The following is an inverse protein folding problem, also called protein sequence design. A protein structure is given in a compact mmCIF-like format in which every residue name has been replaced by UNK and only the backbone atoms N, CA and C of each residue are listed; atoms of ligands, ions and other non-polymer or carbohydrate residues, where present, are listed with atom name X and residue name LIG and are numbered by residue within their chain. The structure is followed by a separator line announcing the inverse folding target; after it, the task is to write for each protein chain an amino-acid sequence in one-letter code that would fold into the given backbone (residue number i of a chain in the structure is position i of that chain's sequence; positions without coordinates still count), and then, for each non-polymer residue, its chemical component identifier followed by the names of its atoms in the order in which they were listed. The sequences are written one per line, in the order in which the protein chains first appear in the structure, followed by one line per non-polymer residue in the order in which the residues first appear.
data_IF_582098056286
#
_entry.id   IF_582098056286
#
_cell.length_a   1.000
_cell.length_b   1.000
_cell.length_c   1.000
_cell.angle_alpha   90.00
_cell.angle_beta   90.00
_cell.angle_gamma   90.00
#
_symmetry.space_group_name_H-M   'P 1'
#
loop_
_entity.id
_entity.type
_entity.pdbx_description
1 polymer ?
#
# COMPACT_ATOMS: atom_id res chain seq x y z
N UNK A 1 -4.71 15.67 -17.15
CA UNK A 1 -5.37 15.64 -18.42
C UNK A 1 -6.93 14.94 -17.64
N UNK A 2 -6.49 13.20 -17.73
CA UNK A 2 -7.83 12.55 -17.88
C UNK A 2 -8.72 12.60 -16.62
N UNK A 3 -8.48 13.09 -15.45
CA UNK A 3 -9.06 13.29 -14.41
C UNK A 3 -9.86 14.72 -14.84
N UNK A 4 -9.36 16.10 -14.93
CA UNK A 4 -10.11 17.22 -15.43
C UNK A 4 -10.98 17.13 -16.45
N UNK A 5 -10.75 16.59 -17.68
CA UNK A 5 -11.69 16.40 -18.87
C UNK A 5 -13.21 16.08 -18.55
N UNK A 6 -13.28 14.90 -17.60
CA UNK A 6 -14.69 14.86 -17.47
C UNK A 6 -15.82 16.09 -16.90
N UNK A 7 -15.00 16.82 -16.09
CA UNK A 7 -15.84 17.70 -15.58
C UNK A 7 -15.95 19.46 -16.43
N UNK A 8 -15.65 19.07 -17.67
CA UNK A 8 -16.22 20.08 -18.51
C UNK A 8 -17.03 20.24 -19.24
N UNK A 9 -18.20 18.77 -19.19
CA UNK A 9 -18.87 18.45 -19.81
C UNK A 9 -20.40 19.27 -18.83
N UNK A 10 -20.57 18.85 -17.72
CA UNK A 10 -20.97 19.29 -16.74
C UNK A 10 -20.93 21.01 -16.17
N UNK A 11 -19.62 21.31 -15.81
CA UNK A 11 -19.05 22.24 -15.41
C UNK A 11 -18.95 23.40 -16.54
N UNK A 12 -18.83 23.25 -17.50
CA UNK A 12 -18.06 24.57 -18.31
C UNK A 12 -18.89 24.21 -19.72
N UNK A 13 -20.60 23.40 -19.78
CA UNK A 13 -21.15 23.33 -20.71
C UNK A 13 -20.17 22.39 -21.68
N UNK A 14 -19.20 22.20 -21.69
CA UNK A 14 -18.04 21.79 -23.80
C UNK A 14 -17.85 20.59 -23.33
N UNK A 15 -18.13 19.86 -24.44
CA UNK A 15 -17.78 18.54 -24.47
C UNK A 15 -16.74 18.16 -25.33
N UNK A 16 -15.69 17.87 -24.49
CA UNK A 16 -13.78 17.76 -24.46
C UNK A 16 -13.62 17.00 -25.68
N UNK A 17 -14.60 15.83 -26.16
CA UNK A 17 -14.98 14.70 -26.83
C UNK A 17 -15.94 14.46 -27.36
N UNK A 18 -16.49 14.90 -28.76
CA UNK A 18 -18.03 14.88 -29.61
C UNK A 18 -17.45 12.75 -29.78
N UNK A 19 -17.74 12.43 -28.57
CA UNK A 19 -18.33 10.32 -28.76
C UNK A 19 -19.71 10.25 -28.53
N UNK A 20 -20.38 9.70 -29.77
CA UNK A 20 -21.51 9.18 -29.61
C UNK A 20 -21.79 7.57 -28.60
N UNK A 21 -22.72 7.77 -27.75
CA UNK A 21 -22.52 6.59 -27.24
C UNK A 21 -21.96 5.04 -27.76
N UNK A 22 -22.32 5.05 -29.35
CA UNK A 22 -22.25 3.87 -29.97
C UNK A 22 -20.90 3.63 -30.31
N UNK A 23 -20.39 4.72 -30.59
CA UNK A 23 -18.51 5.30 -31.62
C UNK A 23 -17.65 4.58 -30.11
N UNK A 24 -17.93 5.77 -28.54
CA UNK A 24 -17.53 4.62 -27.69
C UNK A 24 -18.14 3.35 -26.87
N UNK A 25 -19.05 2.47 -27.45
CA UNK A 25 -18.92 0.83 -27.01
C UNK A 25 -18.22 -0.10 -28.14
N UNK A 26 -18.33 0.75 -29.62
CA UNK A 26 -17.38 0.03 -30.69
C UNK A 26 -16.04 0.13 -30.57
N UNK A 27 -15.71 1.38 -30.25
CA UNK A 27 -13.98 2.09 -30.62
C UNK A 27 -13.08 2.04 -28.84
N UNK A 28 -14.15 2.64 -28.08
CA UNK A 28 -13.29 2.82 -26.56
C UNK A 28 -13.47 1.50 -25.94
N UNK A 29 -14.32 1.10 -25.62
CA UNK A 29 -14.35 -0.20 -25.13
C UNK A 29 -13.47 -1.41 -25.42
N UNK A 30 -13.79 -1.86 -26.66
CA UNK A 30 -12.58 -2.75 -26.79
C UNK A 30 -11.04 -1.91 -26.64
N UNK A 31 -10.66 -0.92 -27.02
CA UNK A 31 -9.72 -0.53 -26.49
C UNK A 31 -9.00 -1.05 -25.78
N UNK A 32 -9.91 -0.57 -24.49
CA UNK A 32 -9.50 -0.12 -23.02
C UNK A 32 -9.21 -1.74 -22.78
N UNK A 33 -10.78 -2.48 -22.77
CA UNK A 33 -10.38 -4.10 -22.80
C UNK A 33 -9.39 -4.63 -22.86
N UNK A 34 -8.41 -4.14 -24.03
CA UNK A 34 -7.04 -5.00 -24.61
C UNK A 34 -6.15 -4.30 -24.06
N UNK A 35 -6.24 -3.23 -23.14
CA UNK A 35 -4.95 -2.88 -22.61
C UNK A 35 -5.49 -3.25 -21.24
N UNK A 36 -6.23 -3.45 -20.49
CA UNK A 36 -6.74 -4.25 -19.11
C UNK A 36 -5.70 -5.44 -19.21
N UNK A 37 -6.11 -6.67 -20.83
CA UNK A 37 -5.61 -7.42 -20.74
C UNK A 37 -4.36 -7.83 -20.94
N UNK A 38 -3.93 -7.05 -21.66
CA UNK A 38 -2.49 -6.68 -21.93
C UNK A 38 -1.73 -6.57 -20.78
N UNK A 39 -1.94 -5.57 -20.17
CA UNK A 39 -1.67 -5.12 -19.12
C UNK A 39 -1.45 -6.48 -18.01
N UNK A 40 -2.67 -6.58 -18.11
CA UNK A 40 -2.44 -8.60 -16.82
C UNK A 40 -1.57 -9.36 -17.13
N UNK A 41 -1.61 -9.45 -18.73
CA UNK A 41 -0.87 -10.16 -19.36
C UNK A 41 0.55 -10.30 -19.02
N UNK A 42 1.13 -8.99 -19.51
CA UNK A 42 2.92 -8.72 -19.73
C UNK A 42 3.29 -8.70 -18.19
N UNK A 43 2.21 -8.36 -16.77
CA UNK A 43 2.96 -8.06 -15.84
C UNK A 43 2.41 -9.74 -14.95
N UNK A 44 2.30 -10.53 -15.42
CA UNK A 44 1.60 -12.00 -15.46
C UNK A 44 1.15 -12.01 -13.97
N UNK A 45 -0.15 -11.00 -13.55
CA UNK A 45 -0.99 -10.78 -13.00
C UNK A 45 -0.02 -10.12 -11.37
N UNK A 46 1.08 -9.55 -11.53
CA UNK A 46 1.83 -9.14 -10.56
C UNK A 46 1.23 -7.33 -10.00
N UNK A 47 0.68 -7.07 -11.03
CA UNK A 47 0.20 -5.58 -11.25
C UNK A 47 -1.21 -5.62 -11.69
N UNK A 48 -2.27 -5.20 -11.28
CA UNK A 48 -3.49 -5.20 -12.01
C UNK A 48 -3.27 -3.42 -12.42
N UNK A 49 -3.93 -3.16 -14.04
CA UNK A 49 -3.73 -2.05 -14.44
C UNK A 49 -4.41 -0.95 -13.48
N UNK A 50 -5.42 -1.34 -12.78
CA UNK A 50 -6.65 -0.41 -11.68
C UNK A 50 -5.51 0.33 -10.56
N UNK A 51 -4.66 -0.89 -10.26
CA UNK A 51 -3.93 -0.32 -8.92
C UNK A 51 -2.68 0.84 -9.38
N UNK A 52 -2.65 0.40 -10.51
CA UNK A 52 -1.74 1.42 -11.51
C UNK A 52 -2.06 2.39 -11.41
N UNK A 53 -3.32 2.97 -12.39
CA UNK A 53 -4.09 3.84 -12.30
C UNK A 53 -4.17 4.70 -11.56
N UNK A 54 -4.72 4.08 -10.24
CA UNK A 54 -5.02 4.12 -8.94
C UNK A 54 -3.89 5.62 -7.73
N UNK A 55 -2.68 4.58 -8.27
CA UNK A 55 -1.28 5.46 -7.77
C UNK A 55 -0.80 6.70 -8.53
N UNK A 56 -1.23 6.28 -9.71
CA UNK A 56 -1.35 7.85 -10.63
C UNK A 56 -2.16 8.95 -10.30
N UNK A 57 -3.11 8.26 -9.92
CA UNK A 57 -4.30 9.37 -9.39
C UNK A 57 -3.86 10.12 -8.02
N UNK A 58 -3.11 9.69 -6.77
CA UNK A 58 -2.79 9.77 -5.60
C UNK A 58 -1.56 10.97 -5.85
N UNK A 59 -0.67 10.47 -7.14
CA UNK A 59 0.12 11.28 -7.43
C UNK A 59 0.24 12.31 -8.22
N UNK A 60 -1.03 12.61 -8.80
CA UNK A 60 -0.88 13.47 -10.07
C UNK A 60 -0.97 14.82 -9.30
N UNK A 61 -1.64 15.03 -8.13
CA UNK A 61 -1.07 16.67 -7.76
C UNK A 61 0.19 17.06 -7.67
N UNK A 62 0.84 16.48 -6.43
CA UNK A 62 2.19 16.47 -6.12
C UNK A 62 3.29 15.97 -7.49
N UNK A 63 3.17 15.59 -8.01
CA UNK A 63 4.11 15.39 -9.19
C UNK A 63 3.86 17.18 -10.35
N UNK A 64 2.28 17.53 -10.56
CA UNK A 64 1.89 18.41 -11.39
C UNK A 64 2.95 19.75 -10.67
N UNK A 65 2.56 19.79 -9.19
CA UNK A 65 3.44 20.90 -8.42
C UNK A 65 4.79 20.35 -8.68
N UNK A 66 5.08 19.95 -9.07
CA UNK A 66 6.54 19.62 -8.89
C UNK A 66 6.84 19.84 -10.28
N UNK A 67 6.56 19.59 -11.68
CA UNK A 67 6.88 19.85 -12.56
C UNK A 67 6.62 21.39 -12.88
N UNK A 68 5.68 21.83 -12.66
CA UNK A 68 5.51 23.18 -13.28
C UNK A 68 6.28 23.86 -12.17
N UNK A 69 6.47 23.68 -10.69
CA UNK A 69 7.89 24.25 -9.93
C UNK A 69 9.75 24.13 -10.88
N UNK A 70 9.49 22.98 -11.29
CA UNK A 70 10.72 22.75 -12.10
C UNK A 70 10.91 23.92 -13.37
N UNK A 71 9.49 23.80 -14.16
CA UNK A 71 9.41 24.55 -15.43
C UNK A 71 9.92 26.37 -15.25
N UNK A 72 9.78 26.61 -13.70
CA UNK A 72 9.96 28.17 -13.42
C UNK A 72 11.01 28.14 -12.97
N UNK A 73 12.04 27.33 -12.45
CA UNK A 73 13.73 26.87 -12.30
C UNK A 73 13.52 26.76 -10.67
N UNK A 74 12.18 26.64 -10.58
CA UNK A 74 12.68 26.15 -8.62
C UNK A 74 12.81 24.36 -8.67
N UNK A 75 14.02 24.02 -8.78
CA UNK A 75 14.81 22.79 -8.31
C UNK A 75 14.44 22.99 -6.59
N UNK A 76 13.26 21.82 -6.24
CA UNK A 76 13.29 21.33 -4.80
C UNK A 76 14.76 20.23 -4.68
N UNK A 77 15.19 20.27 -3.73
CA UNK A 77 16.08 19.30 -3.35
C UNK A 77 15.39 18.09 -2.68
N UNK A 78 16.01 16.99 -3.40
CA UNK A 78 15.81 15.02 -2.91
C UNK A 78 15.43 15.16 -1.72
N UNK A 79 14.17 14.95 -1.35
CA UNK A 79 13.59 14.37 -0.05
C UNK A 79 13.31 12.94 0.23
N UNK A 80 14.51 12.62 1.01
CA UNK A 80 14.75 10.73 1.52
C UNK A 80 13.00 10.71 1.58
N UNK A 81 12.48 9.70 1.58
CA UNK A 81 11.42 8.97 2.58
C UNK A 81 11.84 8.62 4.03
N UNK A 82 11.62 8.61 4.85
CA UNK A 82 11.53 8.15 5.90
C UNK A 82 11.37 6.78 5.94
N UNK A 83 12.11 5.68 5.84
CA UNK A 83 11.72 4.56 6.22
C UNK A 83 11.10 4.03 6.74
N UNK A 84 11.50 4.36 8.41
CA UNK A 84 11.45 4.27 9.88
C UNK A 84 10.65 4.81 10.43
N UNK A 85 9.49 5.12 10.12
CA UNK A 85 9.06 6.39 11.71
C UNK A 85 7.75 4.99 12.44
N UNK A 86 8.09 4.82 13.39
CA UNK A 86 6.90 4.86 14.46
C UNK A 86 5.80 6.41 14.72
N UNK A 87 4.83 4.65 13.89
CA UNK A 87 3.01 5.96 14.01
C UNK A 87 2.22 4.79 14.97
N UNK A 88 1.98 5.83 16.03
CA UNK A 88 0.70 4.67 16.61
C UNK A 88 -0.42 5.02 16.97
N UNK A 89 -0.61 6.19 16.04
CA UNK A 89 -2.19 6.31 15.60
C UNK A 89 -1.89 6.29 13.86
N UNK A 90 -2.98 5.84 13.27
CA UNK A 90 -3.42 6.16 11.77
C UNK A 90 -3.54 7.69 11.33
N UNK A 91 -3.31 8.18 10.20
CA UNK A 91 -3.58 9.38 10.00
C UNK A 91 -3.73 9.80 8.70
N UNK A 92 -4.55 10.23 8.13
CA UNK A 92 -4.45 11.19 6.87
C UNK A 92 -3.45 11.81 6.45
N UNK A 93 -2.71 12.05 5.13
CA UNK A 93 -1.51 12.73 4.97
C UNK A 93 -2.88 13.71 3.77
N UNK A 94 -2.56 15.01 4.95
CA UNK A 94 -3.68 16.02 4.39
C UNK A 94 -3.56 16.77 2.92
N UNK A 95 -1.79 17.22 2.75
CA UNK A 95 -1.45 17.10 1.60
C UNK A 95 -1.92 16.41 0.14
N UNK A 96 -2.04 15.40 0.26
CA UNK A 96 -2.46 14.25 -0.85
C UNK A 96 -4.00 14.40 -0.69
N UNK A 97 -4.86 14.47 0.32
CA UNK A 97 -6.21 14.00 0.45
C UNK A 97 -6.94 15.59 -0.11
N UNK A 98 -6.27 16.53 0.45
CA UNK A 98 -7.24 17.65 0.52
C UNK A 98 -7.44 18.38 -1.46
N UNK A 99 -6.30 17.73 -2.16
CA UNK A 99 -6.78 18.15 -3.60
C UNK A 99 -7.73 17.14 -4.42
N UNK A 100 -7.49 15.61 -4.07
CA UNK A 100 -8.49 14.68 -4.11
C UNK A 100 -10.17 14.63 -3.78
N UNK A 101 -10.15 15.43 -2.62
CA UNK A 101 -11.47 16.06 -2.04
C UNK A 101 -12.11 16.70 -2.55
N UNK A 102 -11.12 18.27 -2.92
CA UNK A 102 -11.85 19.39 -3.70
C UNK A 102 -12.23 18.47 -5.44
N UNK A 103 -11.25 17.50 -5.84
CA UNK A 103 -11.68 17.44 -7.21
C UNK A 103 -12.92 16.11 -7.09
N UNK A 104 -13.06 15.28 -6.06
CA UNK A 104 -14.13 14.44 -6.03
C UNK A 104 -15.57 15.34 -5.88
N UNK A 105 -15.63 16.52 -4.95
CA UNK A 105 -16.39 17.88 -4.97
C UNK A 105 -17.04 18.62 -6.18
N UNK A 106 -15.51 18.83 -7.05
CA UNK A 106 -16.09 19.37 -8.36
C UNK A 106 -16.40 18.10 -9.14
N UNK A 107 -16.29 17.02 -9.38
CA UNK A 107 -17.20 15.82 -9.67
C UNK A 107 -18.43 16.13 -9.79
N UNK A 108 -18.61 15.77 -8.08
CA UNK A 108 -19.97 16.09 -7.68
C UNK A 108 -20.84 16.92 -8.41
N UNK A 109 -20.46 18.10 -8.21
CA UNK A 109 -20.96 19.20 -9.04
C UNK A 109 -21.28 18.79 -10.65
N UNK A 110 -19.84 18.69 -11.15
CA UNK A 110 -20.38 18.03 -12.75
C UNK A 110 -21.30 17.25 -12.88
N UNK A 111 -21.71 15.97 -11.95
CA UNK A 111 -22.61 14.89 -12.12
C UNK A 111 -24.21 15.66 -11.98
N UNK A 112 -23.87 16.63 -11.09
CA UNK A 112 -25.33 16.86 -11.03
C UNK A 112 -25.85 18.32 -11.95
N UNK A 113 -24.57 18.77 -12.60
CA UNK A 113 -24.94 19.28 -13.39
C UNK A 113 -25.38 18.82 -15.01
N UNK A 114 -24.87 17.00 -15.01
CA UNK A 114 -25.19 16.69 -16.15
C UNK A 114 -26.71 16.11 -15.67
N UNK A 115 -27.16 16.07 -14.55
CA UNK A 115 -28.28 15.33 -14.35
C UNK A 115 -29.24 16.48 -13.73
N UNK A 116 -29.19 17.08 -13.91
CA UNK A 116 -30.61 18.27 -13.94
C UNK A 116 -30.19 19.21 -14.66
N UNK A 117 -29.36 19.56 -15.69
CA UNK A 117 -29.38 20.93 -16.57
C UNK A 117 -29.98 20.46 -17.87
N UNK A 118 -30.44 19.24 -17.86
CA UNK A 118 -30.53 18.67 -19.55
C UNK A 118 -31.43 19.59 -20.28
N UNK A 119 -32.23 20.18 -20.16
CA UNK A 119 -32.87 21.23 -21.54
C UNK A 119 -32.14 22.56 -21.14
N UNK A 120 -31.16 22.60 -20.48
CA UNK A 120 -29.85 23.89 -20.72
C UNK A 120 -28.53 23.65 -21.44
N UNK A 121 -28.37 22.26 -21.08
CA UNK A 121 -27.12 21.96 -22.11
C UNK A 121 -27.18 22.04 -23.51
N UNK A 122 -25.84 22.32 -24.15
CA UNK A 122 -25.37 22.95 -25.38
C UNK A 122 -25.84 21.38 -26.17
N UNK A 123 -26.58 21.64 -27.56
CA UNK A 123 -26.65 19.94 -28.04
C UNK A 123 -25.30 18.95 -27.92
N UNK A 124 -24.41 19.98 -28.56
CA UNK A 124 -22.89 18.76 -28.37
C UNK A 124 -22.69 18.19 -26.97
N UNK A 125 -23.11 18.99 -25.69
CA UNK A 125 -23.18 18.52 -24.77
C UNK A 125 -24.28 17.24 -24.44
N UNK A 126 -25.00 17.54 -25.05
CA UNK A 126 -26.47 16.46 -25.06
C UNK A 126 -26.35 15.50 -25.44
N UNK A 127 -25.33 15.46 -26.58
CA UNK A 127 -25.08 14.11 -27.62
C UNK A 127 -24.22 13.41 -26.74
N UNK A 128 -22.90 13.97 -26.35
CA UNK A 128 -21.86 13.11 -25.33
C UNK A 128 -22.34 12.96 -23.83
N UNK A 129 -23.72 13.35 -23.33
CA UNK A 129 -24.08 13.07 -21.96
C UNK A 129 -24.03 11.91 -21.92
N UNK A 130 -24.39 10.80 -21.74
CA UNK A 130 -24.31 9.56 -21.20
C UNK A 130 -22.51 9.08 -21.39
N UNK A 131 -21.54 9.44 -22.16
CA UNK A 131 -20.20 9.41 -21.81
C UNK A 131 -20.02 9.99 -20.89
N UNK A 132 -20.20 11.34 -21.10
CA UNK A 132 -19.62 12.27 -19.69
C UNK A 132 -19.93 11.58 -17.81
N UNK A 133 -21.38 10.91 -18.06
CA UNK A 133 -21.90 10.70 -17.15
C UNK A 133 -21.16 9.24 -16.66
N UNK A 134 -20.64 8.31 -17.53
CA UNK A 134 -20.05 6.81 -17.07
C UNK A 134 -19.07 7.31 -16.80
N UNK A 135 -18.07 8.37 -18.31
CA UNK A 135 -16.87 9.25 -17.12
C UNK A 135 -16.81 9.43 -16.28
N UNK A 136 -17.44 10.49 -15.73
CA UNK A 136 -17.48 10.89 -14.59
C UNK A 136 -17.67 10.18 -13.41
N UNK A 137 -18.94 9.32 -13.35
CA UNK A 137 -19.29 8.08 -12.69
C UNK A 137 -17.95 7.21 -12.40
N UNK A 138 -17.59 6.66 -13.15
CA UNK A 138 -15.50 6.23 -12.94
C UNK A 138 -14.51 6.55 -12.14
N UNK A 139 -14.81 8.37 -12.95
CA UNK A 139 -13.63 9.12 -11.99
C UNK A 139 -13.96 9.23 -10.95
N UNK A 140 -14.97 9.24 -10.22
CA UNK A 140 -15.59 9.55 -8.57
C UNK A 140 -15.52 8.45 -8.02
N UNK A 141 -15.44 7.40 -8.42
CA UNK A 141 -14.96 5.83 -7.84
C UNK A 141 -13.73 5.72 -7.82
N UNK A 142 -13.04 6.15 -8.73
CA UNK A 142 -11.61 6.30 -8.29
C UNK A 142 -10.98 7.50 -7.31
N UNK A 143 -11.92 8.37 -7.45
CA UNK A 143 -11.09 9.65 -6.79
C UNK A 143 -11.72 8.82 -5.30
N UNK A 144 -12.53 8.11 -4.66
CA UNK A 144 -12.93 7.61 -3.58
C UNK A 144 -12.02 6.69 -2.75
N UNK A 145 -11.57 5.67 -3.99
CA UNK A 145 -10.32 4.64 -3.52
C UNK A 145 -9.04 5.68 -3.29
N UNK A 146 -8.37 6.70 -4.35
CA UNK A 146 -7.10 7.34 -3.93
C UNK A 146 -7.54 8.06 -2.93
N UNK A 147 -9.15 8.39 -2.58
CA UNK A 147 -8.86 9.23 -0.98
C UNK A 147 -8.58 8.27 -0.10
N UNK A 148 -9.42 7.16 0.02
CA UNK A 148 -9.29 6.17 1.09
C UNK A 148 -7.63 5.77 1.27
N UNK A 149 -6.42 5.50 -0.10
CA UNK A 149 -5.30 5.01 -0.21
C UNK A 149 -4.36 6.23 0.40
N UNK A 150 -5.12 7.18 0.81
CA UNK A 150 -4.23 8.73 1.51
C UNK A 150 -3.96 7.94 2.54
N UNK A 151 -4.71 6.95 3.34
CA UNK A 151 -5.17 6.78 4.77
C UNK A 151 -3.70 5.66 4.70
N UNK A 152 -2.94 6.42 5.78
CA UNK A 152 -1.68 5.68 6.33
C UNK A 152 -1.94 4.68 7.56
N UNK A 153 -1.79 3.68 7.93
CA UNK A 153 -2.06 2.71 9.07
C UNK A 153 -1.19 3.29 10.19
N UNK A 154 -1.57 3.15 11.27
CA UNK A 154 -0.57 3.05 12.85
C UNK A 154 0.61 1.73 12.23
N UNK A 155 1.35 2.23 12.48
CA UNK A 155 2.63 1.02 12.42
C UNK A 155 3.65 1.24 13.67
N UNK A 156 2.80 0.47 14.56
CA UNK A 156 3.60 0.17 16.14
C UNK A 156 5.03 -0.70 16.02
N UNK A 157 5.65 -1.01 15.01
CA UNK A 157 6.71 -1.66 14.89
C UNK A 157 7.25 -1.12 13.73
N UNK A 158 8.75 -0.95 13.92
CA UNK A 158 9.30 -0.60 12.59
C UNK A 158 10.14 -1.45 11.49
N UNK A 159 9.68 -3.18 11.98
CA UNK A 159 10.28 -3.92 10.60
C UNK A 159 8.85 -4.79 10.64
N UNK A 160 8.52 -5.53 9.82
CA UNK A 160 7.59 -6.11 9.07
C UNK A 160 7.30 -7.24 10.13
N UNK A 161 6.56 -8.28 10.33
CA UNK A 161 6.65 -9.16 11.12
C UNK A 161 6.12 -10.21 10.30
N UNK A 162 6.77 -11.43 9.54
CA UNK A 162 6.94 -12.53 9.10
C UNK A 162 6.02 -13.47 9.94
N UNK A 163 4.62 -14.14 9.21
CA UNK A 163 4.10 -15.36 10.02
C UNK A 163 4.87 -16.50 9.13
N UNK A 164 5.18 -17.27 10.19
CA UNK A 164 6.10 -18.56 10.14
C UNK A 164 5.64 -19.65 10.81
N UNK A 165 5.84 -20.65 11.25
CA UNK A 165 5.67 -21.90 11.68
C UNK A 165 7.54 -22.81 11.63
N UNK A 166 7.88 -22.38 12.65
CA UNK A 166 9.62 -22.87 12.44
C UNK A 166 9.67 -23.60 14.44
N UNK A 167 10.38 -25.18 14.39
CA UNK A 167 10.66 -25.36 14.95
C UNK A 167 11.72 -25.06 15.65
N UNK A 168 11.80 -24.84 17.46
CA UNK A 168 13.23 -24.11 17.98
C UNK A 168 12.95 -24.04 19.56
N UNK A 169 14.36 -23.47 19.49
CA UNK A 169 14.30 -24.11 21.38
C UNK A 169 15.20 -22.29 21.92
N UNK A 170 14.63 -22.68 23.10
CA UNK A 170 15.56 -21.50 24.15
C UNK A 170 16.76 -22.17 24.86
N UNK A 171 17.61 -21.76 24.89
CA UNK A 171 18.95 -21.94 25.54
C UNK A 171 18.86 -20.76 26.72
N UNK A 172 18.88 -21.35 28.37
CA UNK A 172 19.27 -20.73 29.39
C UNK A 172 21.01 -20.37 29.70
N UNK A 173 20.92 -19.98 30.54
CA UNK A 173 22.25 -19.76 30.99
C UNK A 173 23.60 -21.16 31.50
N UNK A 174 22.39 -22.10 31.62
CA UNK A 174 23.25 -22.68 32.17
C UNK A 174 23.18 -24.29 30.98
N UNK A 175 22.80 -23.99 30.18
CA UNK A 175 22.77 -24.51 28.20
C UNK A 175 21.30 -25.56 28.60
N UNK A 176 20.20 -25.49 29.50
CA UNK A 176 19.32 -26.03 29.50
C UNK A 176 18.51 -25.38 28.22
N UNK A 177 17.85 -26.30 27.39
CA UNK A 177 16.99 -25.90 26.27
C UNK A 177 15.80 -26.59 26.09
N UNK A 178 14.83 -25.69 25.68
CA UNK A 178 13.27 -25.60 26.11
C UNK A 178 13.17 -25.78 24.98
N UNK A 179 12.19 -26.52 24.05
CA UNK A 179 11.37 -26.73 22.96
C UNK A 179 10.27 -25.65 22.85
N UNK A 180 9.88 -25.05 21.80
CA UNK A 180 9.24 -23.85 21.68
C UNK A 180 9.64 -24.01 19.82
N UNK A 181 8.17 -23.18 19.11
CA UNK A 181 7.50 -23.10 17.72
C UNK A 181 7.56 -21.53 17.66
N UNK A 182 8.71 -20.96 16.66
CA UNK A 182 8.73 -19.48 16.22
C UNK A 182 6.92 -19.41 15.48
N UNK A 183 6.49 -18.65 15.61
CA UNK A 183 5.24 -18.42 14.77
C UNK A 183 5.25 -16.89 14.16
N UNK A 184 6.27 -15.98 14.28
CA UNK A 184 6.02 -14.59 14.03
C UNK A 184 7.59 -14.17 13.81
N UNK A 185 8.51 -14.09 12.87
CA UNK A 185 9.85 -13.21 13.23
C UNK A 185 9.92 -11.78 12.63
N UNK A 186 10.55 -10.84 13.08
CA UNK A 186 10.76 -9.57 12.63
C UNK A 186 12.54 -9.48 12.86
N UNK A 187 13.51 -8.42 12.38
CA UNK A 187 14.21 -7.91 12.40
C UNK A 187 14.13 -7.18 13.85
N UNK A 188 12.81 -6.76 14.69
CA UNK A 188 12.82 -6.12 16.03
C UNK A 188 13.19 -7.33 17.06
N UNK A 189 12.19 -8.59 16.69
CA UNK A 189 12.22 -9.48 17.33
C UNK A 189 11.36 -11.05 17.00
N UNK A 190 10.81 -11.69 18.15
CA UNK A 190 10.52 -12.69 17.73
C UNK A 190 8.86 -13.51 18.39
N UNK A 191 7.91 -13.94 17.97
CA UNK A 191 6.99 -14.22 18.57
C UNK A 191 6.98 -16.04 18.55
N UNK A 192 6.99 -16.50 20.21
CA UNK A 192 7.19 -17.86 20.07
C UNK A 192 6.13 -18.90 20.59
N UNK A 193 5.37 -19.75 20.52
CA UNK A 193 4.83 -20.51 21.44
C UNK A 193 5.22 -21.50 22.05
N UNK A 194 4.74 -22.12 23.26
CA UNK A 194 5.42 -23.30 24.24
C UNK A 194 4.83 -23.86 24.57
N UNK A 195 4.76 -24.94 25.24
CA UNK A 195 3.92 -26.14 26.04
C UNK A 195 4.13 -26.10 27.38
N UNK A 196 4.94 -25.46 27.89
CA UNK A 196 5.02 -25.36 29.42
C UNK A 196 5.06 -24.16 29.72
N UNK A 197 4.20 -23.66 30.88
CA UNK A 197 4.17 -22.71 31.79
C UNK A 197 5.30 -22.30 32.81
N UNK A 198 6.36 -22.98 32.93
CA UNK A 198 8.02 -22.70 33.28
C UNK A 198 8.84 -22.63 32.53
N UNK A 199 9.11 -21.91 31.53
CA UNK A 199 10.42 -21.10 31.03
C UNK A 199 10.87 -20.19 32.05
N UNK A 200 11.74 -20.44 32.20
CA UNK A 200 12.94 -19.42 33.36
C UNK A 200 13.23 -18.20 32.34
N UNK A 201 12.52 -17.13 32.42
CA UNK A 201 12.85 -15.99 31.39
C UNK A 201 13.98 -15.37 32.32
N UNK A 202 15.18 -15.84 31.73
CA UNK A 202 16.52 -14.98 32.42
C UNK A 202 16.82 -14.32 31.33
N UNK A 203 16.94 -13.05 31.48
CA UNK A 203 17.27 -11.74 30.78
C UNK A 203 18.62 -12.17 29.86
N UNK A 204 18.79 -13.45 29.47
CA UNK A 204 20.42 -13.70 29.06
C UNK A 204 20.18 -14.94 28.09
N UNK A 205 19.06 -15.27 27.95
CA UNK A 205 18.52 -16.31 27.10
C UNK A 205 18.81 -16.18 25.81
N UNK A 206 19.44 -17.42 24.84
CA UNK A 206 19.48 -17.11 23.47
C UNK A 206 18.25 -18.05 22.69
N UNK A 207 17.54 -17.75 21.48
CA UNK A 207 17.16 -18.59 21.03
C UNK A 207 17.61 -19.41 19.53
N UNK A 208 17.51 -20.23 19.00
CA UNK A 208 18.39 -21.07 18.09
C UNK A 208 16.76 -21.93 17.35
N UNK A 209 17.28 -21.60 16.40
CA UNK A 209 16.08 -22.37 15.17
C UNK A 209 16.51 -22.88 14.09
N UNK A 210 17.85 -22.29 13.46
CA UNK A 210 18.45 -23.09 12.54
C UNK A 210 19.99 -23.52 12.61
N UNK A 211 20.79 -23.87 11.94
CA UNK A 211 22.24 -24.01 11.78
C UNK A 211 22.85 -22.74 11.11
N UNK A 212 22.05 -22.28 10.52
CA UNK A 212 22.79 -21.35 9.65
C UNK A 212 22.85 -19.64 10.03
N UNK A 213 21.58 -19.63 11.21
CA UNK A 213 21.62 -18.38 12.04
C UNK A 213 22.27 -19.04 13.49
N UNK A 214 23.29 -18.00 14.06
CA UNK A 214 23.70 -18.45 15.45
C UNK A 214 22.46 -18.15 16.32
N UNK A 215 23.01 -18.93 17.67
CA UNK A 215 22.25 -18.29 18.85
C UNK A 215 21.67 -16.65 19.10
N UNK A 216 20.44 -16.34 18.74
CA UNK A 216 20.23 -15.17 19.10
C UNK A 216 19.68 -14.13 21.02
N UNK A 217 20.58 -13.69 21.28
CA UNK A 217 20.19 -13.49 22.63
C UNK A 217 18.96 -12.97 22.73
N UNK A 218 18.09 -13.12 23.46
CA UNK A 218 16.49 -12.64 23.48
C UNK A 218 15.81 -12.03 24.98
N UNK A 219 15.26 -11.11 24.61
CA UNK A 219 14.73 -10.25 26.05
C UNK A 219 13.05 -10.57 25.72
N UNK A 220 12.76 -10.97 26.94
CA UNK A 220 11.00 -11.27 27.17
C UNK A 220 10.40 -9.66 27.11
N UNK A 221 9.47 -9.56 26.78
CA UNK A 221 8.57 -8.23 26.50
C UNK A 221 7.28 -8.85 27.04
N UNK A 222 6.58 -9.42 26.68
CA UNK A 222 5.38 -9.82 26.71
C UNK A 222 5.41 -11.57 26.94
N UNK A 223 5.30 -11.87 28.09
CA UNK A 223 4.75 -13.54 28.05
C UNK A 223 3.64 -13.95 28.58
N UNK A 224 2.67 -14.62 28.00
CA UNK A 224 1.56 -15.27 28.62
C UNK A 224 1.74 -16.78 29.18
N UNK A 225 1.00 -17.80 29.37
CA UNK A 225 0.92 -19.14 29.61
C UNK A 225 1.77 -19.87 28.62
N UNK A 226 1.17 -19.64 27.12
CA UNK A 226 1.74 -20.26 25.68
C UNK A 226 2.20 -19.65 25.03
N UNK A 227 2.37 -18.20 24.88
CA UNK A 227 2.67 -17.14 23.83
C UNK A 227 3.95 -16.09 24.52
N UNK A 228 5.07 -16.03 24.00
CA UNK A 228 5.86 -15.07 23.86
C UNK A 228 6.22 -14.35 23.11
N UNK A 229 6.43 -12.83 23.41
CA UNK A 229 7.16 -11.84 22.44
C UNK A 229 8.48 -11.66 23.05
N UNK A 230 9.15 -11.82 22.57
CA UNK A 230 10.67 -11.77 22.90
C UNK A 230 11.25 -10.28 21.80
N UNK A 231 12.09 -9.33 22.18
CA UNK A 231 13.27 -8.90 21.43
C UNK A 231 14.30 -9.16 21.28
N UNK A 232 14.82 -9.05 20.29
CA UNK A 232 16.32 -9.54 20.41
C UNK A 232 17.24 -8.54 21.37
N UNK A 233 18.09 -8.68 22.22
CA UNK A 233 19.32 -8.31 22.63
C UNK A 233 19.95 -7.59 21.92
N UNK A 234 21.25 -6.84 22.27
CA UNK A 234 22.17 -6.47 21.54
C UNK A 234 23.22 -7.56 20.62
N UNK A 235 22.82 -7.47 19.25
CA UNK A 235 22.88 -8.31 18.22
C UNK A 235 24.50 -7.74 17.72
N UNK A 236 25.38 -8.86 17.43
CA UNK A 236 26.49 -8.05 16.82
C UNK A 236 26.32 -8.33 15.33
N UNK A 237 26.98 -7.49 14.78
CA UNK A 237 27.13 -6.97 13.06
C UNK A 237 26.76 -8.40 12.54
N UNK A 238 27.61 -9.55 12.90
CA UNK A 238 27.79 -10.44 12.13
C UNK A 238 26.35 -11.45 12.29
N UNK A 239 25.94 -11.63 13.41
CA UNK A 239 24.35 -12.06 13.88
C UNK A 239 23.38 -11.22 13.23
N UNK A 240 22.86 -9.74 13.45
CA UNK A 240 21.84 -9.47 12.59
C UNK A 240 22.27 -9.13 10.88
N UNK A 241 23.14 -9.49 10.56
CA UNK A 241 23.30 -10.38 8.57
C UNK A 241 22.88 -11.73 8.36
N UNK A 242 22.90 -12.03 9.51
CA UNK A 242 22.64 -13.69 10.02
C UNK A 242 20.74 -13.64 9.50
N UNK A 243 20.53 -13.14 9.98
CA UNK A 243 19.19 -12.86 10.96
C UNK A 243 18.39 -12.27 9.74
N UNK A 244 19.32 -11.11 9.05
CA UNK A 244 18.55 -10.71 7.51
C UNK A 244 18.69 -11.42 6.28
N UNK A 245 19.55 -12.21 6.72
CA UNK A 245 19.79 -13.43 5.03
C UNK A 245 18.52 -14.03 5.33
N UNK A 246 18.36 -14.58 6.27
CA UNK A 246 17.30 -15.91 6.92
C UNK A 246 16.38 -15.20 6.93
N UNK A 247 15.74 -14.04 7.31
CA UNK A 247 14.55 -13.82 6.95
C UNK A 247 14.04 -13.11 5.66
N UNK A 248 15.02 -12.74 4.23
CA UNK A 248 14.84 -12.36 3.40
C UNK A 248 15.24 -13.04 1.81
N UNK A 249 16.59 -13.48 2.11
CA UNK A 249 17.30 -14.07 0.95
C UNK A 249 17.12 -15.99 1.08
N UNK A 250 16.30 -16.46 2.08
CA UNK A 250 16.00 -17.82 1.86
C UNK A 250 14.77 -18.23 0.61
N UNK A 251 15.41 -19.65 0.43
CA UNK A 251 14.49 -20.26 -0.56
C UNK A 251 13.08 -20.38 -0.08
N UNK A 252 12.01 -19.83 -0.41
CA UNK A 252 10.67 -20.24 0.20
C UNK A 252 9.91 -19.14 1.07
N UNK A 253 11.46 -17.95 1.29
CA UNK A 253 10.41 -16.88 2.09
C UNK A 253 9.67 -15.81 1.37
N UNK A 254 9.67 -15.53 0.06
CA UNK A 254 8.62 -14.94 -0.18
C UNK A 254 7.43 -15.91 -0.61
N UNK A 255 6.02 -15.95 0.07
CA UNK A 255 5.35 -16.66 -0.16
C UNK A 255 4.50 -16.10 -1.52
N UNK A 256 4.97 -17.44 -2.50
CA UNK A 256 4.44 -16.90 -4.02
C UNK A 256 2.82 -17.38 -3.83
N UNK A 257 2.49 -15.86 -4.54
CA UNK A 257 0.96 -15.03 -4.72
C UNK A 257 0.83 -16.26 -5.74
N UNK A 258 0.12 -17.71 -5.24
CA UNK A 258 -0.32 -17.91 -6.01
C UNK A 258 -2.11 -17.50 -6.34
#
# INVERSE_FOLDING_TARGET
VLMLMPLSYGLLGIAPILLTSQAALTLLLPLWALQVLSLGWLNRGSRTAFLSELTGWVLTVPLTVTVLANLVGRIGGFRVTPKHQRRDRGSYSLQLLLPLLALALFNLVNLQGLLSNASDLPDQVLAGRPVGLIWGVINLLSLLVAIRACWDPAAKDLYPWQKLKVAAWIEDLGGHRYPCSITALSESGVRITYANATLPWVNSSKLRWCKEVPALPVIPTNTTETVALLRWGDLQQHERRALIRWLFCRPGCWVDRQ
#
